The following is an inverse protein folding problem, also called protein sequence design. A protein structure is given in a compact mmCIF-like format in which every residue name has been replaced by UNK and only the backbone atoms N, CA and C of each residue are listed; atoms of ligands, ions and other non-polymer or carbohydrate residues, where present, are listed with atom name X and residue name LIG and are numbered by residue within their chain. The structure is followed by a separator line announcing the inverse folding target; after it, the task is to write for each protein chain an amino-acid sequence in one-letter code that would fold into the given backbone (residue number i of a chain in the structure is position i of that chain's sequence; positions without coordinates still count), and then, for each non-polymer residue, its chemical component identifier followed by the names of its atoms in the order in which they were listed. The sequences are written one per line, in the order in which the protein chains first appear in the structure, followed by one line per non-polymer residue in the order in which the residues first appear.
data_IF_743325878401
#
_entry.id   IF_743325878401
#
_cell.length_a   1.000
_cell.length_b   1.000
_cell.length_c   1.000
_cell.angle_alpha   90.00
_cell.angle_beta   90.00
_cell.angle_gamma   90.00
#
_symmetry.space_group_name_H-M   'P 1'
#
loop_
_entity.id
_entity.type
_entity.pdbx_description
1 polymer ?
#
# COMPACT_ATOMS: atom_id res chain seq x y z
N UNK A 1 -13.36 -24.78 7.04
CA UNK A 1 -12.92 -23.14 7.77
C UNK A 1 -11.28 -22.47 7.48
N UNK A 2 -11.65 -21.77 6.52
CA UNK A 2 -10.34 -21.04 5.69
C UNK A 2 -9.90 -20.10 7.22
N UNK A 3 -8.51 -20.41 7.47
CA UNK A 3 -7.36 -20.31 8.51
C UNK A 3 -7.36 -19.02 8.05
N UNK A 4 -7.75 -17.97 8.94
CA UNK A 4 -7.21 -16.36 9.07
C UNK A 4 -6.43 -16.20 9.17
N UNK A 5 -5.03 -16.73 8.25
CA UNK A 5 -3.38 -17.13 8.51
C UNK A 5 -2.53 -15.46 8.03
N UNK A 6 -3.43 -14.60 7.55
CA UNK A 6 -2.60 -13.55 6.77
C UNK A 6 -3.33 -12.22 6.80
N UNK A 7 -3.84 -11.91 7.05
CA UNK A 7 -4.41 -10.66 7.44
C UNK A 7 -3.92 -9.00 8.32
N UNK A 8 -3.06 -8.86 7.90
CA UNK A 8 -2.51 -7.91 8.67
C UNK A 8 -3.08 -7.33 10.29
N UNK A 9 -3.17 -8.22 11.21
CA UNK A 9 -3.40 -7.78 12.40
C UNK A 9 -1.92 -6.98 13.03
N UNK A 10 -1.60 -6.25 14.10
CA UNK A 10 -0.64 -5.62 14.55
C UNK A 10 -0.30 -7.28 15.10
N UNK A 11 1.15 -7.77 15.18
CA UNK A 11 2.12 -8.71 15.36
C UNK A 11 1.61 -9.33 16.85
N UNK A 12 1.12 -10.25 17.13
CA UNK A 12 1.22 -10.84 18.67
C UNK A 12 1.90 -10.49 19.47
N UNK A 13 1.51 -9.61 20.41
CA UNK A 13 2.04 -9.36 21.43
C UNK A 13 2.67 -7.54 20.98
N UNK A 14 2.20 -7.14 19.99
CA UNK A 14 2.41 -5.47 19.63
C UNK A 14 1.63 -4.91 20.03
N UNK A 15 2.08 -3.52 20.93
CA UNK A 15 1.46 -2.62 21.02
C UNK A 15 1.73 -1.12 20.57
N UNK A 16 1.28 -0.69 19.66
CA UNK A 16 1.39 0.91 19.20
C UNK A 16 1.95 1.66 20.44
N UNK A 17 3.04 2.56 20.38
CA UNK A 17 3.44 3.11 21.11
C UNK A 17 2.45 4.61 20.28
N UNK A 18 1.12 5.08 21.62
CA UNK A 18 0.76 6.39 21.17
C UNK A 18 0.77 7.52 22.01
N UNK A 19 0.37 8.75 21.12
CA UNK A 19 0.07 9.71 21.69
C UNK A 19 -1.31 10.43 21.48
N UNK A 20 -1.95 11.44 22.48
CA UNK A 20 -3.15 12.03 21.85
C UNK A 20 -2.76 13.50 21.63
N UNK A 21 -2.93 14.03 20.93
CA UNK A 21 -2.94 15.27 20.16
C UNK A 21 -3.69 16.38 21.25
N UNK A 22 -3.58 17.79 21.27
CA UNK A 22 -4.58 18.83 22.12
C UNK A 22 -6.04 18.67 21.58
N UNK A 23 -6.24 18.19 20.12
CA UNK A 23 -7.28 17.92 19.44
C UNK A 23 -7.98 16.60 19.75
N UNK A 24 -7.63 15.53 20.74
CA UNK A 24 -8.15 14.20 20.76
C UNK A 24 -7.62 13.67 19.94
N UNK A 25 -6.61 13.81 18.71
CA UNK A 25 -6.37 13.17 17.88
C UNK A 25 -5.44 11.77 18.36
N UNK A 26 -5.81 10.66 18.30
CA UNK A 26 -4.57 9.50 18.60
C UNK A 26 -3.55 9.26 17.43
N UNK A 27 -2.12 9.23 17.61
CA UNK A 27 -1.03 9.22 16.74
C UNK A 27 -0.53 8.03 17.36
N UNK A 28 0.25 7.32 16.45
CA UNK A 28 1.03 5.98 16.81
C UNK A 28 2.88 6.37 15.79
N UNK A 29 3.51 5.83 16.58
CA UNK A 29 4.87 6.14 16.27
C UNK A 29 5.18 5.11 15.41
N UNK A 30 5.92 5.24 13.99
CA UNK A 30 6.39 4.75 13.17
C UNK A 30 7.97 4.63 13.91
N UNK A 31 8.27 3.23 14.33
CA UNK A 31 9.40 3.13 15.28
C UNK A 31 10.66 3.53 13.66
N UNK A 32 11.63 4.05 14.97
CA UNK A 32 13.00 4.89 14.63
C UNK A 32 12.95 5.34 13.78
N UNK A 33 11.73 6.35 13.40
CA UNK A 33 11.59 7.32 12.86
C UNK A 33 11.06 8.71 13.27
N UNK A 34 11.34 9.81 12.82
CA UNK A 34 10.57 10.92 13.42
C UNK A 34 8.93 11.18 13.03
N UNK A 35 8.39 9.91 12.54
CA UNK A 35 7.28 10.50 12.27
C UNK A 35 5.86 9.19 13.47
N UNK A 36 4.56 10.23 13.09
CA UNK A 36 3.67 9.68 13.94
C UNK A 36 2.06 9.94 13.13
N UNK A 37 1.53 9.14 12.98
CA UNK A 37 0.94 8.50 12.36
C UNK A 37 -0.53 8.67 12.81
N UNK A 38 -1.80 9.00 12.21
CA UNK A 38 -3.21 8.42 12.82
C UNK A 38 -3.57 7.16 11.90
N UNK A 39 -4.59 6.59 11.76
CA UNK A 39 -5.51 5.07 11.41
C UNK A 39 -5.44 5.83 10.52
N UNK A 40 -6.36 7.06 9.80
CA UNK A 40 -6.44 7.99 8.28
C UNK A 40 -5.37 8.12 7.51
N UNK A 41 -4.14 8.13 8.40
CA UNK A 41 -3.02 8.24 6.83
C UNK A 41 -2.47 9.79 7.36
N UNK A 42 -3.61 10.90 8.31
CA UNK A 42 -2.43 11.96 8.75
C UNK A 42 -0.97 11.25 9.81
N UNK A 43 -0.13 12.35 8.90
CA UNK A 43 0.93 11.93 9.73
C UNK A 43 1.82 13.54 10.17
N UNK A 44 2.56 13.41 11.42
CA UNK A 44 2.79 14.12 12.18
C UNK A 44 4.28 14.12 13.05
N UNK A 45 4.68 15.61 13.19
CA UNK A 45 6.27 14.78 13.50
C UNK A 45 6.45 15.91 14.87
N UNK A 46 7.17 15.92 15.92
CA UNK A 46 7.55 16.26 16.95
C UNK A 46 8.96 17.23 16.09
N UNK A 47 8.56 19.11 16.62
CA UNK A 47 9.56 19.27 15.98
C UNK A 47 10.80 19.69 17.55
N UNK A 48 11.83 20.47 17.03
CA UNK A 48 12.99 20.21 18.14
C UNK A 48 12.42 21.04 19.73
N UNK A 49 11.53 22.09 19.57
CA UNK A 49 10.71 23.08 20.95
C UNK A 49 9.44 21.45 21.25
N UNK A 50 9.24 20.54 20.68
CA UNK A 50 8.27 19.67 21.21
C UNK A 50 6.73 20.08 20.48
N UNK A 51 6.77 20.80 19.80
CA UNK A 51 5.45 21.07 19.07
C UNK A 51 5.24 20.37 18.07
N UNK A 52 4.06 19.73 18.03
CA UNK A 52 3.37 18.97 16.66
C UNK A 52 3.37 19.67 15.50
N UNK A 53 3.78 19.23 14.28
CA UNK A 53 4.03 19.77 12.81
C UNK A 53 3.22 18.73 11.69
N UNK A 54 2.06 19.11 11.43
CA UNK A 54 1.69 18.24 10.56
C UNK A 54 2.82 17.62 9.00
N UNK A 55 2.50 17.13 8.34
CA UNK A 55 3.55 16.87 7.41
C UNK A 55 2.83 16.39 5.93
N UNK A 56 3.37 17.02 5.44
CA UNK A 56 2.60 16.96 4.37
C UNK A 56 3.40 15.35 3.16
N UNK A 57 2.60 14.63 2.79
CA UNK A 57 3.05 13.60 2.05
C UNK A 57 3.10 13.69 0.84
N UNK A 58 4.38 12.87 -0.35
CA UNK A 58 4.62 13.79 -1.26
C UNK A 58 3.97 12.46 -2.45
N UNK A 59 3.89 12.84 -3.93
CA UNK A 59 3.61 11.51 -4.32
C UNK A 59 2.32 11.12 -4.73
N UNK A 60 0.99 11.79 -4.29
CA UNK A 60 -0.14 12.38 -4.31
C UNK A 60 -0.57 12.63 -5.83
N UNK A 61 -1.85 12.27 -6.11
CA UNK A 61 -2.21 13.33 -7.41
C UNK A 61 -2.57 14.67 -7.63
N UNK A 62 -1.84 15.61 -7.98
CA UNK A 62 -1.83 17.06 -7.71
C UNK A 62 -0.68 17.57 -6.95
N UNK A 63 0.28 16.46 -6.22
CA UNK A 63 1.84 16.90 -6.06
C UNK A 63 2.70 17.20 -7.11
N UNK A 64 3.93 18.62 -7.39
CA UNK A 64 4.43 18.32 -8.46
C UNK A 64 5.14 17.65 -8.98
N UNK A 65 5.68 16.96 -7.61
CA UNK A 65 6.47 15.20 -8.36
C UNK A 65 5.49 14.56 -8.64
N UNK A 66 4.16 14.63 -8.95
CA UNK A 66 3.52 12.84 -9.70
C UNK A 66 3.57 13.34 -10.75
N UNK A 67 3.90 12.21 -11.58
CA UNK A 67 3.85 11.58 -12.79
C UNK A 67 5.02 12.52 -13.43
N UNK A 68 6.30 12.94 -13.19
CA UNK A 68 7.38 13.61 -13.24
C UNK A 68 7.81 11.94 -14.25
N UNK A 69 8.42 12.31 -15.66
CA UNK A 69 9.32 11.21 -16.50
C UNK A 69 10.39 11.39 -15.62
N UNK A 70 11.45 9.91 -15.39
CA UNK A 70 12.57 10.25 -15.23
C UNK A 70 13.21 10.12 -16.23
N UNK A 71 14.99 10.50 -15.45
CA UNK A 71 15.75 10.73 -16.80
C UNK A 71 15.62 9.94 -17.48
N UNK A 72 15.77 8.50 -16.96
CA UNK A 72 15.73 7.20 -17.72
C UNK A 72 14.60 6.99 -18.86
N UNK A 73 13.76 8.02 -18.88
CA UNK A 73 12.63 7.37 -19.29
C UNK A 73 11.13 7.10 -19.46
N UNK A 74 11.45 6.16 -18.16
CA UNK A 74 10.42 5.38 -17.45
C UNK A 74 9.45 6.59 -17.21
N UNK A 75 7.94 6.42 -17.15
CA UNK A 75 7.35 6.95 -16.46
C UNK A 75 7.18 6.66 -15.11
N UNK A 76 7.64 7.72 -14.20
CA UNK A 76 7.48 7.50 -12.70
C UNK A 76 5.53 7.28 -12.30
N UNK A 77 5.62 5.42 -12.57
CA UNK A 77 4.15 4.91 -12.76
C UNK A 77 3.92 5.43 -11.21
N UNK A 78 2.63 5.59 -10.73
CA UNK A 78 1.93 5.74 -9.66
C UNK A 78 3.10 5.58 -8.59
N UNK A 79 3.88 6.60 -8.20
CA UNK A 79 4.56 6.15 -7.08
C UNK A 79 4.31 6.35 -5.76
N UNK A 80 4.56 5.22 -4.81
CA UNK A 80 3.80 4.86 -3.53
C UNK A 80 3.93 6.22 -2.51
N UNK A 81 2.94 7.04 -2.28
CA UNK A 81 3.13 7.78 -1.07
C UNK A 81 4.25 8.14 -0.22
N UNK A 82 5.26 8.84 0.03
CA UNK A 82 6.14 8.92 0.77
C UNK A 82 6.50 10.43 0.90
N UNK A 83 7.53 10.45 2.45
CA UNK A 83 8.01 11.48 3.40
C UNK A 83 9.89 11.72 3.18
N UNK A 84 10.18 12.76 2.77
CA UNK A 84 10.86 13.34 3.09
C UNK A 84 11.88 13.60 4.68
N UNK A 85 12.27 12.93 4.88
CA UNK A 85 13.04 13.07 6.42
C UNK A 85 14.78 13.27 6.45
N UNK A 86 15.72 14.05 6.18
CA UNK A 86 16.70 13.76 6.87
C UNK A 86 17.69 12.87 5.31
N UNK A 87 17.46 13.48 4.65
CA UNK A 87 17.88 12.70 2.91
C UNK A 87 17.29 11.17 2.81
N UNK A 88 16.28 11.25 3.47
CA UNK A 88 15.78 9.59 3.68
C UNK A 88 14.16 9.68 2.85
N UNK A 89 14.05 9.13 2.23
CA UNK A 89 12.49 8.93 1.97
C UNK A 89 12.05 7.56 2.37
N UNK A 90 10.83 8.03 3.26
CA UNK A 90 9.98 6.51 3.82
C UNK A 90 8.68 6.92 2.97
N UNK A 91 8.33 5.32 2.39
CA UNK A 91 7.22 5.16 1.96
C UNK A 91 5.79 5.26 3.27
N UNK A 92 4.65 6.05 2.94
CA UNK A 92 3.97 6.46 3.70
C UNK A 92 3.22 4.87 4.20
N UNK A 93 2.70 4.18 3.54
CA UNK A 93 2.37 2.47 3.91
C UNK A 93 3.49 1.87 5.16
N UNK A 94 4.53 1.95 4.58
CA UNK A 94 5.75 1.31 5.45
C UNK A 94 5.73 2.17 7.32
N UNK A 95 5.45 2.82 6.75
CA UNK A 95 5.31 4.44 8.10
C UNK A 95 3.93 3.82 8.71
N UNK A 96 2.46 3.55 8.00
CA UNK A 96 1.49 3.25 8.47
C UNK A 96 1.39 1.67 9.46
N UNK A 97 2.35 0.97 8.63
CA UNK A 97 2.44 -0.38 9.39
C UNK A 97 3.26 -0.80 10.20
N UNK A 98 4.29 0.20 10.45
CA UNK A 98 5.24 0.28 11.33
C UNK A 98 4.49 1.05 12.51
N UNK A 99 3.84 1.78 12.48
CA UNK A 99 3.12 2.60 13.91
C UNK A 99 2.19 1.62 14.35
N UNK A 100 1.16 1.00 13.32
CA UNK A 100 0.13 0.32 13.80
C UNK A 100 0.55 -1.06 13.71
N UNK A 101 0.82 -1.67 13.39
CA UNK A 101 1.12 -3.20 12.89
C UNK A 101 2.32 -4.18 13.42
N UNK A 102 3.19 -3.18 13.59
CA UNK A 102 4.67 -3.37 14.26
C UNK A 102 5.42 -3.61 13.18
N UNK A 103 6.71 -4.48 13.72
CA UNK A 103 7.79 -4.12 12.69
C UNK A 103 7.44 -5.38 11.65
N UNK A 104 7.92 -4.76 10.75
CA UNK A 104 7.88 -5.78 8.88
C UNK A 104 9.13 -6.87 9.19
N UNK A 105 9.02 -7.91 9.75
CA UNK A 105 9.71 -8.93 9.03
C UNK A 105 10.48 -9.59 7.88
N UNK A 106 11.66 -10.31 8.36
CA UNK A 106 12.03 -10.04 7.25
C UNK A 106 11.60 -11.32 6.20
N UNK A 107 11.56 -11.20 4.78
CA UNK A 107 10.64 -12.01 3.73
C UNK A 107 9.30 -11.74 4.18
N UNK A 108 8.47 -10.19 4.41
CA UNK A 108 7.36 -10.10 4.78
C UNK A 108 7.85 -8.02 4.05
N UNK A 109 6.41 -7.89 3.09
CA UNK A 109 5.88 -6.60 2.71
C UNK A 109 4.96 -6.23 3.20
N UNK A 110 4.52 -4.83 3.22
CA UNK A 110 3.63 -4.26 3.24
C UNK A 110 2.46 -4.03 1.94
N UNK A 111 1.50 -4.50 2.06
CA UNK A 111 0.23 -4.63 0.61
C UNK A 111 -0.56 -3.94 1.01
N UNK A 112 -1.21 -3.71 0.00
CA UNK A 112 -2.62 -2.47 0.03
C UNK A 112 -3.97 -3.80 -0.57
N UNK A 113 -4.40 -3.73 0.58
CA UNK A 113 -5.66 -4.52 0.35
C UNK A 113 -6.85 -4.45 -1.02
N UNK A 114 -6.75 -3.06 -0.78
CA UNK A 114 -7.45 -2.76 -2.49
C UNK A 114 -6.68 -2.64 -3.57
N UNK A 115 -5.62 -2.48 -3.62
CA UNK A 115 -4.70 -2.47 -4.22
C UNK A 115 -4.18 -1.26 -4.88
N UNK A 116 -5.07 -0.32 -4.15
CA UNK A 116 -4.94 0.86 -4.08
C UNK A 116 -3.38 1.57 -3.57
N UNK A 117 -2.61 2.00 -4.59
CA UNK A 117 -1.50 2.40 -3.34
C UNK A 117 -1.39 4.03 -2.63
N UNK A 118 -2.32 4.75 -3.32
CA UNK A 118 -2.40 5.64 -3.25
C UNK A 118 -3.33 6.18 -1.79
N UNK A 119 -3.85 4.86 -1.17
CA UNK A 119 -4.42 4.34 0.33
C UNK A 119 -3.84 3.76 1.30
N UNK A 120 -3.32 4.72 1.89
CA UNK A 120 -2.34 3.84 3.07
C UNK A 120 -2.90 4.33 4.32
N UNK A 121 -4.23 4.03 4.21
CA UNK A 121 -4.74 4.27 5.17
C UNK A 121 -4.82 2.58 6.54
N UNK A 122 -4.65 2.69 7.92
CA UNK A 122 -4.68 1.35 8.32
C UNK A 122 -5.55 0.07 7.99
N UNK A 123 -6.91 0.71 7.92
CA UNK A 123 -7.64 -0.22 7.25
C UNK A 123 -7.42 -1.06 5.77
N UNK A 124 -6.56 -0.10 4.80
CA UNK A 124 -6.32 -0.78 3.74
C UNK A 124 -5.18 -0.90 3.49
N UNK A 125 -4.24 -1.41 4.77
CA UNK A 125 -2.75 -1.82 4.72
C UNK A 125 -2.49 -3.62 6.00
N UNK A 126 -1.91 -3.55 4.99
CA UNK A 126 -1.54 -5.89 5.83
C UNK A 126 -0.14 -5.93 5.68
N UNK A 127 0.21 -6.81 6.57
CA UNK A 127 1.87 -7.22 6.12
C UNK A 127 1.76 -8.70 5.95
N UNK A 128 2.41 -8.83 4.65
CA UNK A 128 1.74 -10.18 4.15
C UNK A 128 2.88 -10.77 3.56
N UNK A 129 3.72 -11.96 3.43
CA UNK A 129 4.79 -13.08 3.21
C UNK A 129 4.50 -12.32 1.21
N UNK A 130 5.87 -12.22 1.11
CA UNK A 130 6.51 -12.16 -0.37
C UNK A 130 5.34 -12.97 -1.37
N UNK A 131 5.44 -14.45 -0.84
CA UNK A 131 4.81 -14.92 -1.99
C UNK A 131 3.25 -14.93 -1.75
N UNK A 132 2.44 -14.60 -0.44
CA UNK A 132 1.65 -13.94 -0.53
C UNK A 132 0.91 -12.73 -1.47
N UNK A 133 2.06 -12.08 -1.39
CA UNK A 133 2.18 -10.27 -2.19
C UNK A 133 2.15 -10.91 -3.51
N UNK A 134 2.36 -11.59 -3.92
CA UNK A 134 2.79 -11.80 -5.19
C UNK A 134 1.41 -12.58 -5.50
N UNK A 135 1.30 -13.47 -5.36
CA UNK A 135 -0.22 -14.24 -5.92
C UNK A 135 -1.28 -13.22 -5.67
N UNK A 136 -1.30 -12.32 -4.72
CA UNK A 136 -2.52 -11.23 -4.86
C UNK A 136 -2.31 -10.38 -5.78
N UNK A 137 -0.98 -9.86 -6.34
CA UNK A 137 -1.07 -9.06 -7.28
C UNK A 137 -1.33 -9.18 -8.95
N UNK A 138 -0.82 -11.47 -8.92
CA UNK A 138 -1.34 -11.44 -10.07
C UNK A 138 -2.75 -11.33 -10.12
N UNK A 139 -3.67 -11.67 -9.29
CA UNK A 139 -5.18 -11.91 -8.93
C UNK A 139 -5.43 -9.88 -9.49
N UNK A 140 -5.03 -9.21 -8.85
CA UNK A 140 -5.39 -8.15 -8.77
C UNK A 140 -4.67 -7.41 -10.58
N UNK A 141 -3.92 -7.97 -10.99
CA UNK A 141 -3.64 -7.69 -12.56
C UNK A 141 -4.62 -8.44 -13.26
N UNK A 142 -4.69 -9.87 -13.03
CA UNK A 142 -6.14 -10.12 -13.87
C UNK A 142 -7.12 -9.83 -13.56
N UNK A 143 -8.32 -9.00 -12.62
CA UNK A 143 -9.55 -8.12 -12.40
C UNK A 143 -8.87 -7.11 -13.46
N UNK A 144 -7.95 -6.62 -13.05
CA UNK A 144 -7.70 -5.36 -13.69
C UNK A 144 -7.92 -5.16 -15.41
N UNK A 145 -7.09 -6.34 -15.76
CA UNK A 145 -7.13 -6.79 -16.86
C UNK A 145 -8.96 -7.59 -17.95
N UNK A 146 -9.41 -8.12 -16.96
CA UNK A 146 -10.56 -8.11 -17.27
C UNK A 146 -11.71 -7.07 -17.31
N UNK A 147 -11.87 -6.27 -16.27
CA UNK A 147 -12.36 -4.95 -16.51
C UNK A 147 -12.17 -3.73 -17.78
N UNK A 148 -10.88 -4.25 -18.09
CA UNK A 148 -10.65 -3.52 -19.04
C UNK A 148 -11.16 -4.03 -20.25
N UNK A 149 -11.17 -5.06 -20.99
CA UNK A 149 -11.65 -6.28 -21.58
C UNK A 149 -13.10 -6.13 -22.10
N UNK A 150 -13.21 -5.97 -20.82
CA UNK A 150 -15.11 -6.12 -20.83
C UNK A 150 -15.93 -4.56 -20.68
N UNK A 151 -15.18 -3.30 -20.91
CA UNK A 151 -15.33 -2.01 -20.51
C UNK A 151 -15.95 -2.06 -19.32
N UNK A 152 -16.08 -2.56 -18.27
CA UNK A 152 -17.21 -3.04 -17.18
C UNK A 152 -16.42 -3.47 -15.90
N UNK A 153 -15.63 -2.91 -15.32
CA UNK A 153 -14.43 -2.66 -14.45
C UNK A 153 -15.58 -3.39 -12.54
N UNK A 154 -16.21 -2.61 -12.65
CA UNK A 154 -17.91 -2.94 -11.78
C UNK A 154 -18.01 -4.64 -11.80
N UNK A 155 -18.31 -4.98 -12.96
CA UNK A 155 -18.90 -6.30 -13.24
C UNK A 155 -18.03 -7.58 -12.92
N UNK A 156 -16.64 -7.73 -12.75
CA UNK A 156 -15.72 -8.85 -11.35
C UNK A 156 -16.60 -8.62 -10.39
N UNK A 157 -17.53 -10.08 -10.17
CA UNK A 157 -18.17 -10.68 -8.65
C UNK A 157 -17.10 -10.54 -7.60
N UNK A 158 -16.95 -9.86 -6.51
CA UNK A 158 -16.55 -9.54 -5.89
C UNK A 158 -15.69 -11.28 -4.97
N UNK A 159 -16.82 -11.72 -4.86
CA UNK A 159 -16.88 -13.48 -4.87
C UNK A 159 -16.21 -14.48 -5.56
N UNK A 160 -15.90 -13.84 -6.90
CA UNK A 160 -14.94 -14.71 -7.74
C UNK A 160 -13.86 -15.35 -6.67
N UNK A 161 -14.00 -16.70 -6.96
CA UNK A 161 -12.72 -17.53 -6.16
C UNK A 161 -11.68 -17.45 -7.25
N UNK A 162 -10.48 -17.15 -6.52
CA UNK A 162 -9.26 -16.82 -6.88
C UNK A 162 -8.44 -17.87 -8.25
N UNK A 163 -9.19 -18.94 -8.08
CA UNK A 163 -8.84 -19.91 -8.85
C UNK A 163 -9.49 -19.93 -10.54
N UNK A 164 -10.54 -19.27 -10.01
CA UNK A 164 -11.55 -19.18 -11.46
C UNK A 164 -10.56 -17.87 -12.50
N UNK A 165 -10.55 -16.66 -11.24
CA UNK A 165 -9.56 -15.59 -11.85
C UNK A 165 -8.22 -15.99 -12.43
N UNK A 166 -7.89 -16.90 -11.81
CA UNK A 166 -6.64 -17.29 -12.31
C UNK A 166 -6.68 -17.95 -13.71
N UNK A 167 -7.83 -18.98 -13.94
CA UNK A 167 -8.25 -19.91 -15.12
C UNK A 167 -8.58 -18.62 -16.18
N UNK A 168 -9.41 -17.46 -16.09
CA UNK A 168 -9.65 -16.37 -16.92
C UNK A 168 -8.26 -15.89 -17.56
N UNK A 169 -7.83 -15.61 -16.43
CA UNK A 169 -6.29 -14.81 -16.88
C UNK A 169 -5.53 -15.14 -17.84
N UNK A 170 -5.22 -16.65 -17.47
CA UNK A 170 -4.09 -17.20 -18.31
C UNK A 170 -4.82 -18.11 -19.59
N UNK A 171 -6.64 -17.46 -19.78
CA UNK A 171 -6.95 -17.57 -21.06
C UNK A 171 -6.86 -16.53 -21.78
N UNK A 172 -6.66 -15.52 -21.58
CA UNK A 172 -6.30 -14.20 -21.94
C UNK A 172 -4.46 -13.29 -22.54
N UNK A 173 -3.88 -14.69 -21.74
CA UNK A 173 -2.36 -14.87 -21.81
C UNK A 173 -2.28 -15.14 -22.68
N UNK A 174 -2.60 -16.51 -23.60
CA UNK A 174 -2.20 -17.37 -24.35
C UNK A 174 -2.62 -16.82 -25.31
N UNK A 175 -4.18 -16.23 -25.13
CA UNK A 175 -4.71 -15.09 -26.77
C UNK A 175 -3.64 -13.63 -26.70
N UNK A 176 -3.03 -13.72 -25.84
CA UNK A 176 -1.80 -12.19 -26.18
C UNK A 176 -0.80 -12.53 -27.25
N UNK A 177 -0.42 -13.46 -26.64
CA UNK A 177 0.91 -14.27 -27.58
C UNK A 177 1.12 -14.25 -28.95
N UNK A 178 -0.23 -13.70 -29.78
CA UNK A 178 -0.44 -14.11 -30.61
C UNK A 178 -0.24 -12.66 -31.64
N UNK A 179 -0.39 -11.71 -30.75
CA UNK A 179 0.22 -10.17 -30.95
C UNK A 179 1.13 -9.85 -30.97
N UNK A 180 2.43 -10.73 -30.20
CA UNK A 180 3.74 -10.29 -30.45
C UNK A 180 4.79 -10.86 -31.42
N UNK A 181 4.10 -10.63 -32.86
CA UNK A 181 4.92 -11.22 -33.80
C UNK A 181 4.38 -10.54 -34.99
N UNK A 182 4.53 -8.93 -35.37
CA UNK A 182 4.80 -8.27 -36.59
C UNK A 182 5.62 -7.19 -36.14
#
# INVERSE_FOLDING_TARGET
MATKEFYGYPREGFTPETRELSNGIIVAHAAQTPFWLTQSGLVFALTKDGAWKRRTVSGLKGHPAYGRRQANGCHSGERYPHLGHARKNYAAHKLMALAWLGPIPAGWEVDHINGNILDWTLQNIQIVSVAENRKRAVILRARRMVARQDGRPDLLPENMRSEELLKLFNSYNVAGDVYAGE
#
